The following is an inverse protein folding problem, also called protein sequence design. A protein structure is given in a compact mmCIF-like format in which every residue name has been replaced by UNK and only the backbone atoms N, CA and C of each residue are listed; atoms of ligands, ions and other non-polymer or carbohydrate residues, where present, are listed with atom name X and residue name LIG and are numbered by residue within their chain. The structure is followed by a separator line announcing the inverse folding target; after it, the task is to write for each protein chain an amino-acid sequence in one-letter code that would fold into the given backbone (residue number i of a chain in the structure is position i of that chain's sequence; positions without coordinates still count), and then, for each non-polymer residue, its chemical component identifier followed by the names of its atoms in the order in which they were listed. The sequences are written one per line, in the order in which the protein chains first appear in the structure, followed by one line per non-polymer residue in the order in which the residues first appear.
data_IF_187009410285
#
_entry.id   IF_187009410285
#
_cell.length_a   1.000
_cell.length_b   1.000
_cell.length_c   1.000
_cell.angle_alpha   90.00
_cell.angle_beta   90.00
_cell.angle_gamma   90.00
#
_symmetry.space_group_name_H-M   'P 1'
#
loop_
_entity.id
_entity.type
_entity.pdbx_description
1 polymer ?
#
# COMPACT_ATOMS: atom_id res chain seq x y z
N UNK A 1 -3.97 6.92 16.21
CA UNK A 1 -4.11 5.69 15.58
C UNK A 1 -4.85 5.43 14.16
N UNK A 2 -6.21 5.16 14.88
CA UNK A 2 -7.36 4.81 14.12
C UNK A 2 -7.67 5.54 12.88
N UNK A 3 -7.89 7.11 13.23
CA UNK A 3 -7.92 8.16 12.65
C UNK A 3 -7.19 8.11 11.25
N UNK A 4 -6.25 7.79 11.33
CA UNK A 4 -5.10 7.70 9.96
C UNK A 4 -5.25 6.26 9.31
N UNK A 5 -5.59 5.18 9.97
CA UNK A 5 -5.89 3.62 9.27
C UNK A 5 -7.21 4.29 8.22
N UNK A 6 -8.17 4.76 9.43
CA UNK A 6 -9.30 4.78 8.68
C UNK A 6 -9.37 6.12 7.48
N UNK A 7 -8.61 6.56 7.20
CA UNK A 7 -8.63 7.55 6.08
C UNK A 7 -7.51 7.24 4.75
N UNK A 8 -6.38 6.20 5.64
CA UNK A 8 -5.91 5.39 4.67
C UNK A 8 -7.14 4.25 3.79
N UNK A 9 -8.16 3.94 4.64
CA UNK A 9 -8.94 3.08 3.76
C UNK A 9 -9.61 3.57 3.07
N UNK A 10 -10.24 4.80 3.81
CA UNK A 10 -10.77 5.38 2.01
C UNK A 10 -10.23 6.22 1.31
N UNK A 11 -9.39 6.28 1.29
CA UNK A 11 -8.49 6.78 -0.08
C UNK A 11 -7.89 5.79 -0.64
N UNK A 12 -7.80 4.36 -0.15
CA UNK A 12 -7.26 3.19 -0.96
C UNK A 12 -8.62 2.63 -1.93
N UNK A 13 -9.76 2.69 -0.54
CA UNK A 13 -11.37 2.54 -1.48
C UNK A 13 -11.26 3.56 -2.77
N UNK A 14 -11.35 4.99 -2.78
CA UNK A 14 -10.93 5.43 -4.15
C UNK A 14 -9.73 5.43 -5.36
N UNK A 15 -9.04 5.20 -4.25
CA UNK A 15 -8.11 5.16 -5.73
C UNK A 15 -7.93 3.22 -6.31
N UNK A 16 -8.65 2.66 -5.86
CA UNK A 16 -9.30 0.66 -6.26
C UNK A 16 -10.22 0.99 -7.24
N UNK A 17 -11.38 2.14 -7.27
CA UNK A 17 -12.03 2.41 -8.01
C UNK A 17 -11.41 3.00 -9.28
N UNK A 18 -10.62 3.95 -8.95
CA UNK A 18 -10.46 4.92 -9.90
C UNK A 18 -9.22 3.94 -11.02
N UNK A 19 -8.42 2.75 -10.35
CA UNK A 19 -7.51 1.47 -10.87
C UNK A 19 -8.58 1.14 -11.25
N UNK A 20 -9.53 0.44 -10.98
CA UNK A 20 -10.16 0.20 -12.02
C UNK A 20 -10.92 0.33 -13.16
N UNK A 21 -11.67 1.40 -12.86
CA UNK A 21 -12.65 2.24 -13.69
C UNK A 21 -12.20 2.52 -14.96
N UNK A 22 -10.83 3.70 -14.52
CA UNK A 22 -10.62 4.56 -15.26
C UNK A 22 -9.31 4.07 -15.82
N UNK A 23 -8.05 3.70 -14.92
CA UNK A 23 -6.71 3.33 -15.07
C UNK A 23 -6.68 2.08 -16.66
N UNK A 24 -7.68 1.31 -16.33
CA UNK A 24 -8.02 0.10 -17.03
C UNK A 24 -8.49 0.49 -18.79
N UNK A 25 -8.85 1.97 -19.13
CA UNK A 25 -9.28 2.37 -20.43
C UNK A 25 -7.11 3.22 -21.01
N UNK A 26 -6.83 3.38 -20.14
CA UNK A 26 -5.30 3.89 -20.38
C UNK A 26 -4.19 3.14 -20.61
N UNK A 27 -4.66 1.56 -20.87
CA UNK A 27 -3.82 0.16 -20.99
C UNK A 27 -2.98 0.30 -21.98
N UNK A 28 -2.08 1.67 -22.17
CA UNK A 28 -1.16 1.44 -23.34
C UNK A 28 0.06 0.30 -23.17
N UNK A 29 -0.23 -0.65 -24.17
CA UNK A 29 1.23 -1.96 -24.41
C UNK A 29 0.72 -2.59 -22.54
N UNK A 30 -0.35 -2.93 -22.29
CA UNK A 30 -0.48 -3.90 -21.14
C UNK A 30 -0.17 -3.74 -19.77
N UNK A 31 0.28 -2.21 -19.69
CA UNK A 31 0.80 -2.04 -18.31
C UNK A 31 -0.25 -1.10 -17.40
N UNK A 32 -0.58 -1.68 -16.60
CA UNK A 32 -1.50 -0.60 -15.89
C UNK A 32 -0.64 -0.60 -14.55
N UNK A 33 -0.31 1.08 -14.07
CA UNK A 33 -0.01 1.55 -13.02
C UNK A 33 -0.74 1.28 -11.83
N UNK A 34 -0.18 0.69 -11.59
CA UNK A 34 -0.29 0.08 -10.04
C UNK A 34 -1.00 1.25 -8.90
N UNK A 35 -1.63 2.23 -8.95
CA UNK A 35 -1.55 3.08 -8.27
C UNK A 35 -1.21 2.97 -6.71
N UNK A 36 -1.94 1.68 -5.94
CA UNK A 36 -2.05 1.51 -4.71
C UNK A 36 -0.65 0.56 -4.42
N UNK A 37 -0.12 0.11 -5.43
CA UNK A 37 1.51 0.14 -5.01
C UNK A 37 2.39 1.14 -4.36
N UNK A 38 2.22 2.37 -5.39
CA UNK A 38 3.10 3.49 -5.20
C UNK A 38 2.27 3.76 -3.58
N UNK A 39 1.26 3.99 -3.40
CA UNK A 39 0.32 4.49 -2.52
C UNK A 39 0.77 3.64 -1.12
N UNK A 40 1.30 2.43 -0.79
CA UNK A 40 1.87 1.51 -0.29
C UNK A 40 3.23 1.83 0.69
N UNK A 41 3.82 1.94 -0.95
CA UNK A 41 5.44 2.51 -0.69
C UNK A 41 5.81 3.76 0.05
N UNK A 42 5.02 4.89 -0.63
CA UNK A 42 5.06 6.02 -0.16
C UNK A 42 4.31 5.89 1.79
N UNK A 43 3.44 5.19 1.93
CA UNK A 43 3.12 5.03 3.25
C UNK A 43 3.72 4.29 3.85
N UNK A 44 4.59 3.35 3.74
CA UNK A 44 6.01 2.81 4.44
C UNK A 44 7.11 3.38 4.85
N UNK A 45 7.24 4.12 3.85
CA UNK A 45 8.26 5.17 3.90
C UNK A 45 7.73 6.28 5.12
N UNK A 46 6.73 7.04 5.00
CA UNK A 46 6.26 7.74 5.98
C UNK A 46 6.00 7.66 7.41
N UNK A 47 5.33 6.13 7.90
CA UNK A 47 5.34 5.25 8.84
C UNK A 47 6.47 5.26 9.55
N UNK A 48 7.03 5.63 10.82
CA UNK A 48 7.44 5.12 11.91
C UNK A 48 7.94 3.37 11.37
N UNK A 49 8.87 2.78 11.28
CA UNK A 49 9.25 1.22 10.89
C UNK A 49 8.96 0.67 11.67
N UNK A 50 8.72 1.14 13.09
CA UNK A 50 8.67 0.36 14.38
C UNK A 50 6.64 0.19 14.33
N UNK A 51 6.13 0.43 13.60
CA UNK A 51 4.75 0.67 13.66
C UNK A 51 4.42 -0.24 13.04
N UNK A 52 3.20 -1.10 12.79
CA UNK A 52 2.50 -2.31 11.93
C UNK A 52 1.82 -1.80 11.17
N UNK A 53 1.44 -0.54 11.25
CA UNK A 53 0.10 0.13 10.37
C UNK A 53 0.38 0.21 8.74
N UNK A 54 1.31 -0.01 8.15
CA UNK A 54 1.85 0.15 6.58
C UNK A 54 2.04 -1.78 6.40
N UNK A 55 1.76 -2.67 7.09
CA UNK A 55 1.43 -3.69 7.01
C UNK A 55 -0.22 -4.20 6.65
N UNK A 56 -0.98 -3.27 8.53
CA UNK A 56 -2.21 -3.58 7.86
C UNK A 56 -2.85 -2.49 6.65
N UNK A 57 -2.26 -1.23 5.98
CA UNK A 57 -2.44 -0.86 5.10
C UNK A 57 -2.12 -1.75 3.90
N UNK A 58 -1.21 -2.48 3.81
CA UNK A 58 -0.85 -3.14 2.76
C UNK A 58 -1.59 -4.55 2.43
N UNK A 59 -2.27 -5.02 3.57
CA UNK A 59 -2.97 -6.06 3.58
C UNK A 59 -4.68 -5.84 3.35
N UNK A 60 -5.36 -4.75 3.57
CA UNK A 60 -6.58 -3.99 3.23
C UNK A 60 -6.17 -3.48 1.52
N UNK A 61 -4.92 -2.79 0.87
CA UNK A 61 -4.66 -2.58 -0.21
C UNK A 61 -5.14 -4.18 -1.12
N UNK A 62 -4.13 -5.36 -0.93
CA UNK A 62 -4.60 -6.35 -1.34
C UNK A 62 -5.81 -6.98 -1.57
N UNK A 63 -6.12 -6.86 -0.34
CA UNK A 63 -7.81 -7.85 -0.70
C UNK A 63 -8.31 -6.62 -1.02
N UNK A 64 -8.79 -5.65 -1.15
CA UNK A 64 -9.36 -4.67 -1.87
C UNK A 64 -9.25 -5.00 -3.66
N UNK A 65 -7.63 -5.39 -3.93
CA UNK A 65 -7.53 -5.41 -5.13
C UNK A 65 -8.03 -6.36 -6.16
N UNK A 66 -7.41 -7.39 -4.79
CA UNK A 66 -7.62 -9.37 -4.86
C UNK A 66 -9.53 -9.09 -5.47
N UNK A 67 -10.44 -8.29 -4.35
CA UNK A 67 -11.90 -8.24 -4.75
C UNK A 67 -12.45 -8.23 -6.27
N UNK A 68 -11.34 -6.38 -6.58
CA UNK A 68 -12.05 -5.92 -8.00
C UNK A 68 -11.55 -6.78 -8.88
N UNK A 69 -10.39 -7.94 -8.89
CA UNK A 69 -9.24 -8.45 -9.97
C UNK A 69 -10.17 -9.47 -10.09
N UNK A 70 -10.15 -10.12 -11.06
CA UNK A 70 -10.19 -11.31 -11.78
C UNK A 70 -9.17 -12.13 -11.48
N UNK A 71 -8.49 -11.83 -10.36
CA UNK A 71 -7.03 -12.88 -9.78
C UNK A 71 -7.72 -13.14 -8.83
N UNK A 72 -6.72 -14.90 -8.10
CA UNK A 72 -7.07 -15.51 -6.75
C UNK A 72 -7.32 -14.44 -5.68
N UNK A 73 -8.00 -14.73 -4.56
CA UNK A 73 -8.08 -13.88 -3.17
C UNK A 73 -6.64 -14.54 -2.55
N UNK A 74 -5.67 -13.23 -2.72
CA UNK A 74 -4.57 -13.47 -1.99
C UNK A 74 -3.43 -13.18 -2.76
N UNK A 75 -3.27 -12.98 -3.74
CA UNK A 75 -2.27 -12.93 -4.67
C UNK A 75 -1.49 -11.75 -4.42
N UNK A 76 -2.65 -10.57 -4.67
CA UNK A 76 -2.11 -9.28 -4.25
C UNK A 76 -1.60 -9.35 -2.75
N UNK A 77 -2.61 -9.46 -1.93
CA UNK A 77 -2.15 -9.48 -0.50
C UNK A 77 -0.55 -10.31 -0.18
N UNK A 78 -0.33 -11.43 -0.81
CA UNK A 78 1.02 -11.13 -0.37
C UNK A 78 2.19 -10.76 -1.31
N UNK A 79 1.75 -10.11 -2.21
CA UNK A 79 2.94 -9.54 -3.09
C UNK A 79 2.75 -7.79 -2.00
N UNK A 80 1.74 -7.32 -1.86
CA UNK A 80 1.83 -6.14 -1.27
C UNK A 80 2.38 -6.29 0.01
N UNK A 81 2.31 -7.53 1.02
CA UNK A 81 2.72 -8.03 2.24
C UNK A 81 4.71 -7.97 2.34
N UNK A 82 4.79 -8.66 1.20
CA UNK A 82 5.97 -8.88 1.15
C UNK A 82 7.41 -7.65 0.49
N UNK A 83 6.63 -6.74 -0.01
CA UNK A 83 6.70 -5.03 -0.37
C UNK A 83 6.76 -4.33 1.04
N UNK A 84 5.88 -4.28 1.75
CA UNK A 84 5.84 -3.94 2.82
C UNK A 84 6.60 -4.23 4.42
N UNK A 85 7.07 -5.35 4.50
CA UNK A 85 7.73 -6.13 5.45
C UNK A 85 9.30 -6.10 4.49
N UNK A 86 9.66 -5.57 3.74
CA UNK A 86 11.17 -5.38 2.60
C UNK A 86 11.27 -4.28 2.87
N UNK A 87 10.39 -3.03 2.28
CA UNK A 87 10.49 -1.83 2.68
C UNK A 87 10.93 -1.18 4.69
N UNK A 88 9.88 -2.15 5.67
CA UNK A 88 10.35 -2.17 7.12
C UNK A 88 11.39 -2.50 7.43
N UNK A 89 12.01 -3.80 6.53
CA UNK A 89 13.13 -4.25 7.39
C UNK A 89 14.56 -3.81 6.42
N UNK A 90 14.22 -2.70 5.32
CA UNK A 90 15.26 -1.77 4.59
C UNK A 90 15.41 -0.80 5.99
N UNK A 91 14.34 -0.10 5.68
CA UNK A 91 14.04 0.93 6.94
C UNK A 91 14.26 1.66 8.04
N UNK A 92 14.09 -0.07 8.70
CA UNK A 92 14.45 -0.29 9.95
C UNK A 92 16.32 -0.66 9.93
N UNK A 93 16.96 -0.98 9.17
CA UNK A 93 18.06 -1.33 9.28
C UNK A 93 19.69 -0.02 8.78
N UNK A 94 18.77 0.65 7.72
CA UNK A 94 19.67 1.63 7.17
C UNK A 94 19.10 3.16 7.15
N UNK A 95 17.97 3.51 7.98
CA UNK A 95 17.16 4.53 8.20
C UNK A 95 16.69 5.01 9.23
N UNK A 96 17.97 4.83 10.15
CA UNK A 96 17.98 5.51 11.40
C UNK A 96 17.54 7.43 11.31
N UNK A 97 16.22 7.15 10.71
CA UNK A 97 15.93 8.44 10.69
C UNK A 97 15.57 9.29 11.82
N UNK A 98 16.25 9.87 12.45
CA UNK A 98 16.27 10.78 13.51
C UNK A 98 15.14 11.88 13.69
N UNK A 99 14.31 11.89 12.41
CA UNK A 99 12.86 12.87 12.59
C UNK A 99 11.63 12.64 13.45
N UNK A 100 12.01 11.56 14.51
CA UNK A 100 10.63 11.05 15.12
C UNK A 100 11.34 11.13 16.37
N UNK A 101 12.29 12.09 17.34
CA UNK A 101 12.89 11.33 18.33
C UNK A 101 12.05 12.93 19.24
N UNK A 102 11.75 13.95 18.30
CA UNK A 102 10.69 15.03 19.33
C UNK A 102 9.42 14.94 18.39
N UNK A 103 7.91 14.78 18.86
CA UNK A 103 6.76 14.71 18.75
C UNK A 103 5.94 14.23 19.80
#
# INVERSE_FOLDING_TARGET
MIKKILISIIILYFLTLLETSFFVLFNVSKWIPNTLLLYIIVFNIIENPKKYGGIYVSFIAGFLLDIFSSNFIGFHIIIFLAISLLLKFVFNRYVRISLFEKT
#
